data_IF_978297776694
#
_entry.id   IF_978297776694
#
_cell.length_a   1.000
_cell.length_b   1.000
_cell.length_c   1.000
_cell.angle_alpha   90.00
_cell.angle_beta   90.00
_cell.angle_gamma   90.00
#
_symmetry.space_group_name_H-M   'P 1'
#
loop_
_entity.id
_entity.type
_entity.pdbx_description
1 polymer ?
#
# COMPACT_ATOMS: atom_id res chain seq x y z
N UNK A 1 0.50 11.66 14.19
CA UNK A 1 0.19 11.48 12.69
C UNK A 1 0.48 10.65 12.84
N UNK A 2 -1.02 9.85 12.04
CA UNK A 2 -1.13 8.36 11.60
C UNK A 2 -0.42 8.23 10.65
N UNK A 3 0.67 7.15 10.64
CA UNK A 3 1.67 6.89 9.19
C UNK A 3 1.01 6.17 8.30
N UNK A 4 0.24 6.44 7.12
CA UNK A 4 -0.25 5.74 6.16
C UNK A 4 0.95 5.09 5.26
N UNK A 5 0.82 4.14 5.36
CA UNK A 5 1.80 3.35 4.58
C UNK A 5 1.15 2.41 3.34
N UNK A 6 1.84 2.66 2.13
CA UNK A 6 1.16 2.23 1.00
C UNK A 6 2.84 1.28 0.41
N UNK A 7 2.22 0.40 -0.47
CA UNK A 7 3.12 -0.73 -0.92
C UNK A 7 2.72 -1.00 -2.25
N UNK A 8 4.08 -1.39 -2.67
CA UNK A 8 3.60 -2.17 -4.19
C UNK A 8 4.50 -3.61 -4.20
N UNK A 9 3.58 -4.75 -4.47
CA UNK A 9 4.37 -6.11 -4.29
C UNK A 9 4.27 -6.55 -5.77
N UNK A 10 5.67 -6.85 -5.71
CA UNK A 10 5.85 -7.63 -7.19
C UNK A 10 5.94 -8.84 -6.99
N UNK A 11 6.26 -9.62 -7.79
CA UNK A 11 6.34 -11.49 -8.10
C UNK A 11 7.37 -11.05 -9.20
N UNK A 12 8.66 -11.78 -8.86
CA UNK A 12 9.38 -11.56 -10.35
C UNK A 12 10.34 -12.79 -10.13
N UNK A 13 10.98 -13.30 -11.55
CA UNK A 13 12.19 -14.21 -11.86
C UNK A 13 13.14 -13.55 -12.05
N UNK A 14 14.26 -13.56 -11.47
CA UNK A 14 15.54 -13.13 -11.49
C UNK A 14 16.47 -14.72 -12.06
N UNK A 15 17.21 -13.91 -13.31
CA UNK A 15 17.81 -15.01 -13.79
C UNK A 15 19.31 -14.93 -13.46
N UNK A 16 19.79 -13.95 -12.81
CA UNK A 16 21.16 -13.56 -12.35
C UNK A 16 21.11 -12.81 -11.17
N UNK A 17 22.07 -13.22 -10.32
CA UNK A 17 22.13 -12.23 -8.95
C UNK A 17 23.09 -11.39 -8.42
N UNK A 18 22.42 -10.66 -8.82
CA UNK A 18 23.64 -8.97 -8.59
C UNK A 18 22.40 -8.03 -7.99
N UNK A 19 22.72 -7.12 -7.28
CA UNK A 19 22.63 -5.76 -6.92
C UNK A 19 21.48 -5.21 -7.69
N UNK A 20 20.73 -5.02 -7.77
CA UNK A 20 19.75 -4.28 -8.60
C UNK A 20 19.27 -2.66 -8.19
N UNK A 21 19.68 -1.93 -8.89
CA UNK A 21 18.55 -0.60 -8.92
C UNK A 21 17.09 -0.31 -9.76
N UNK A 22 16.33 -0.32 -8.74
CA UNK A 22 14.93 -0.20 -9.42
C UNK A 22 14.53 1.14 -9.84
N UNK A 23 13.94 1.23 -10.85
CA UNK A 23 13.45 3.27 -11.48
C UNK A 23 11.78 2.10 -11.85
N UNK A 24 10.78 3.31 -11.13
CA UNK A 24 9.26 3.01 -11.38
C UNK A 24 9.22 4.44 -12.55
N UNK A 25 8.37 4.73 -13.70
CA UNK A 25 8.05 4.74 -14.02
C UNK A 25 6.38 5.66 -14.72
N UNK A 26 5.48 6.05 -14.84
CA UNK A 26 4.67 6.58 -14.98
C UNK A 26 4.28 7.36 -16.42
N UNK A 27 3.69 5.93 -17.55
CA UNK A 27 3.12 6.44 -19.17
C UNK A 27 1.96 5.67 -19.13
N UNK A 28 0.71 7.01 -19.20
CA UNK A 28 -0.76 6.85 -19.82
C UNK A 28 -0.67 6.55 -21.34
N UNK A 29 -0.64 5.36 -22.19
CA UNK A 29 -1.30 5.10 -23.33
C UNK A 29 -2.45 5.14 -24.02
N UNK A 30 -3.06 5.97 -24.64
CA UNK A 30 -4.68 6.02 -24.62
C UNK A 30 -4.34 4.81 -26.30
N UNK A 31 -5.11 3.95 -26.50
CA UNK A 31 -5.64 3.71 -28.05
C UNK A 31 -6.08 1.75 -27.89
N UNK A 32 -7.32 2.08 -28.48
CA UNK A 32 -8.32 0.88 -28.39
C UNK A 32 -7.84 -0.13 -29.30
N UNK A 33 -8.26 -1.43 -28.58
CA UNK A 33 -8.75 -2.12 -29.58
C UNK A 33 -9.59 -3.65 -29.06
N UNK A 34 -10.75 -3.90 -29.09
CA UNK A 34 -11.73 -5.50 -29.30
C UNK A 34 -11.67 -6.08 -27.78
N UNK A 35 -12.44 -6.67 -27.53
CA UNK A 35 -12.89 -7.76 -27.06
C UNK A 35 -12.68 -8.88 -27.82
N UNK A 36 -12.21 -10.12 -27.12
CA UNK A 36 -12.53 -11.64 -27.66
C UNK A 36 -12.73 -12.30 -26.06
N UNK A 37 -13.93 -13.03 -25.96
CA UNK A 37 -13.99 -14.05 -25.19
C UNK A 37 -13.47 -14.95 -25.31
N UNK A 38 -13.23 -15.59 -24.55
CA UNK A 38 -13.48 -17.34 -24.43
C UNK A 38 -13.41 -18.22 -23.27
N UNK A 39 -13.91 -18.94 -22.99
CA UNK A 39 -14.81 -20.05 -21.93
C UNK A 39 -14.25 -21.23 -21.58
N UNK A 40 -14.47 -20.98 -20.14
CA UNK A 40 -14.00 -22.79 -19.09
C UNK A 40 -12.99 -23.31 -19.62
N UNK A 41 -12.20 -23.85 -18.44
CA UNK A 41 -12.79 -24.57 -17.29
C UNK A 41 -11.87 -25.41 -16.14
N UNK A 42 -12.29 -25.08 -15.17
CA UNK A 42 -11.60 -26.28 -14.43
C UNK A 42 -10.34 -26.39 -12.99
N UNK A 43 -10.58 -26.14 -12.01
CA UNK A 43 -9.20 -26.10 -11.14
C UNK A 43 -8.21 -27.27 -11.36
N UNK A 44 -6.82 -27.77 -10.52
CA UNK A 44 -6.77 -27.13 -8.77
C UNK A 44 -5.15 -26.44 -8.63
N UNK A 45 -6.01 -25.75 -7.58
CA UNK A 45 -5.06 -24.86 -7.10
C UNK A 45 -3.09 -25.03 -6.70
N UNK A 46 -1.92 -24.71 -7.48
CA UNK A 46 -0.91 -24.59 -7.06
C UNK A 46 -0.35 -23.60 -5.98
N UNK A 47 -0.55 -24.49 -4.38
CA UNK A 47 0.73 -23.84 -3.87
C UNK A 47 1.47 -23.20 -4.68
N UNK A 48 1.44 -21.97 -4.24
CA UNK A 48 2.79 -20.86 -4.42
C UNK A 48 3.33 -21.06 -3.72
N UNK A 49 4.68 -21.86 -4.14
CA UNK A 49 6.15 -22.49 -3.47
C UNK A 49 6.37 -21.04 -2.07
N UNK A 50 6.06 -21.18 -0.88
CA UNK A 50 6.94 -20.16 0.01
C UNK A 50 8.49 -19.19 -0.87
N UNK A 51 8.14 -18.11 -2.03
CA UNK A 51 9.15 -17.86 -2.07
C UNK A 51 9.56 -16.97 -1.20
N UNK A 52 10.66 -16.52 -1.62
CA UNK A 52 11.69 -15.49 -0.65
C UNK A 52 11.32 -14.05 -0.83
N UNK A 53 10.45 -13.76 0.32
CA UNK A 53 9.61 -12.03 0.36
C UNK A 53 10.88 -11.42 0.80
N UNK A 54 11.19 -10.36 0.47
CA UNK A 54 12.37 -9.05 -0.45
C UNK A 54 11.32 -7.99 0.52
N UNK A 55 11.76 -7.36 1.52
CA UNK A 55 11.16 -5.60 1.26
C UNK A 55 12.31 -4.75 1.03
N UNK A 56 11.62 -3.59 0.36
CA UNK A 56 12.17 -2.43 0.41
C UNK A 56 11.66 -1.29 1.42
N UNK A 57 12.74 -0.45 2.00
CA UNK A 57 12.02 0.66 2.77
C UNK A 57 12.62 1.51 1.91
N UNK A 58 12.96 2.63 2.60
CA UNK A 58 13.34 4.29 2.44
C UNK A 58 14.76 4.01 2.68
N UNK A 59 15.59 3.15 3.48
CA UNK A 59 16.49 3.21 3.91
C UNK A 59 17.51 2.63 1.91
N UNK A 60 16.67 2.00 1.41
CA UNK A 60 17.11 1.53 0.05
C UNK A 60 17.12 2.44 -0.87
N UNK A 61 16.47 4.14 -0.86
CA UNK A 61 17.12 5.10 -1.32
C UNK A 61 17.76 5.23 -2.03
N UNK A 62 18.26 5.71 -2.74
CA UNK A 62 19.61 6.47 -3.41
C UNK A 62 19.23 7.66 -4.13
N UNK A 63 18.00 7.90 -4.71
CA UNK A 63 17.49 8.88 -5.00
C UNK A 63 15.87 9.14 -5.39
N UNK A 64 15.32 10.22 -5.18
CA UNK A 64 13.85 10.57 -5.79
C UNK A 64 14.11 12.07 -6.54
N UNK A 65 13.54 12.03 -7.96
CA UNK A 65 13.39 13.52 -8.54
C UNK A 65 11.88 13.44 -8.94
N UNK A 66 11.17 14.72 -8.90
CA UNK A 66 9.69 14.94 -9.11
C UNK A 66 10.34 16.32 -10.49
N UNK A 67 8.97 15.52 -11.44
CA UNK A 67 8.56 16.87 -12.38
C UNK A 67 7.57 17.10 -12.42
N UNK A 68 6.98 18.00 -11.89
CA UNK A 68 5.68 18.92 -12.05
C UNK A 68 5.10 19.24 -12.83
N UNK A 69 3.70 19.22 -13.20
CA UNK A 69 2.87 19.52 -14.65
C UNK A 69 2.04 20.33 -14.07
N UNK A 70 1.42 21.29 -15.37
CA UNK A 70 0.66 22.30 -14.52
C UNK A 70 -1.21 22.07 -14.99
N UNK A 71 -0.86 20.18 -14.53
CA UNK A 71 -2.27 19.35 -14.72
C UNK A 71 -2.89 18.55 -13.55
N UNK A 72 -2.37 18.90 -12.45
CA UNK A 72 -2.21 18.52 -10.90
C UNK A 72 -1.39 17.22 -11.00
N UNK A 73 -0.67 16.50 -12.11
CA UNK A 73 0.07 15.68 -12.51
C UNK A 73 1.43 15.69 -11.87
N UNK A 74 2.16 14.99 -11.42
CA UNK A 74 3.84 15.03 -11.01
C UNK A 74 4.33 13.68 -11.43
N UNK A 75 5.82 13.88 -12.50
CA UNK A 75 6.28 12.56 -12.26
C UNK A 75 7.20 12.19 -11.35
N UNK A 76 7.38 11.12 -10.74
CA UNK A 76 8.48 10.44 -9.58
C UNK A 76 9.07 9.49 -10.21
N UNK A 77 10.28 9.76 -9.98
CA UNK A 77 11.50 8.72 -10.56
C UNK A 77 12.00 8.23 -8.93
N UNK A 78 11.83 6.97 -8.35
CA UNK A 78 12.69 6.53 -7.64
C UNK A 78 13.51 5.95 -7.75
N UNK A 79 14.62 5.47 -7.53
CA UNK A 79 15.63 4.90 -7.63
C UNK A 79 16.18 3.70 -6.15
N UNK A 80 15.94 2.59 -6.43
CA UNK A 80 16.54 2.02 -4.99
C UNK A 80 17.45 0.99 -5.27
N UNK A 81 18.34 0.48 -4.45
CA UNK A 81 19.43 -0.10 -4.41
C UNK A 81 18.90 -1.97 -3.45
N UNK A 82 19.13 -2.64 -4.30
CA UNK A 82 18.46 -3.51 -3.55
C UNK A 82 19.07 -5.25 -4.11
N UNK A 83 19.24 -6.24 -2.94
CA UNK A 83 19.49 -7.55 -3.31
C UNK A 83 18.47 -8.14 -3.24
N UNK A 84 18.48 -8.84 -4.30
CA UNK A 84 17.75 -9.86 -4.83
C UNK A 84 18.26 -11.36 -5.40
N UNK A 85 17.44 -12.28 -4.46
CA UNK A 85 17.78 -13.75 -4.71
C UNK A 85 17.80 -14.11 -6.25
N UNK A 86 18.03 -14.92 -6.54
CA UNK A 86 17.93 -15.52 -8.11
C UNK A 86 16.73 -16.55 -7.78
N UNK A 87 15.90 -16.58 -9.24
CA UNK A 87 15.39 -17.39 -9.04
C UNK A 87 13.51 -16.76 -8.66
N UNK A 88 12.30 -17.34 -9.16
CA UNK A 88 11.08 -16.64 -8.60
C UNK A 88 11.03 -16.05 -7.22
N UNK A 89 11.02 -14.99 -6.61
CA UNK A 89 10.62 -14.25 -5.24
C UNK A 89 9.54 -13.04 -5.69
N UNK A 90 9.05 -12.62 -4.33
CA UNK A 90 8.81 -11.45 -3.51
C UNK A 90 9.29 -10.63 -3.57
N UNK A 91 8.91 -9.14 -3.77
CA UNK A 91 9.03 -7.97 -3.60
C UNK A 91 7.93 -6.95 -2.55
N UNK A 92 8.34 -6.41 -1.70
CA UNK A 92 7.43 -5.12 -1.36
C UNK A 92 8.11 -4.49 -0.94
N UNK A 93 7.77 -3.42 -2.07
CA UNK A 93 8.07 -2.45 -2.16
C UNK A 93 7.20 -1.06 -1.20
N UNK A 94 7.68 -0.47 -0.23
CA UNK A 94 7.19 -0.12 0.55
C UNK A 94 7.56 1.83 0.47
N UNK A 95 6.59 2.40 0.99
CA UNK A 95 6.27 4.11 1.14
C UNK A 95 6.44 4.83 -0.16
N UNK A 96 5.65 4.09 -1.45
CA UNK A 96 5.31 4.60 -2.69
C UNK A 96 4.38 5.53 -2.11
N UNK A 97 3.46 6.59 -2.95
CA UNK A 97 2.71 7.63 -2.81
C UNK A 97 1.12 6.73 -2.99
N UNK A 98 0.23 7.38 -2.04
CA UNK A 98 -0.98 6.98 -2.01
C UNK A 98 -1.67 7.42 -3.29
N UNK A 99 -1.03 8.24 -3.89
CA UNK A 99 -2.00 9.41 -4.76
C UNK A 99 -1.40 8.74 -6.21
N UNK A 100 -0.34 7.51 -5.86
CA UNK A 100 0.28 7.09 -6.96
C UNK A 100 -1.14 6.77 -7.98
N UNK A 101 -1.13 6.68 -9.76
CA UNK A 101 -1.96 5.28 -10.23
C UNK A 101 -0.71 4.27 -10.65
N UNK A 102 -1.46 2.58 -9.83
CA UNK A 102 -1.11 2.03 -10.16
C UNK A 102 -0.80 1.15 -11.40
N UNK A 103 -1.70 1.50 -12.42
CA UNK A 103 -1.75 0.86 -14.03
C UNK A 103 -0.67 1.60 -14.56
N UNK A 104 -0.32 2.73 -13.80
CA UNK A 104 0.83 3.51 -14.36
C UNK A 104 2.72 3.23 -14.31
N UNK A 105 2.56 2.74 -12.90
CA UNK A 105 3.84 2.39 -12.33
C UNK A 105 4.62 1.28 -13.16
N UNK A 106 5.72 1.57 -13.46
CA UNK A 106 6.80 0.75 -14.32
C UNK A 106 8.16 0.24 -13.57
N UNK A 107 8.62 -0.54 -12.86
CA UNK A 107 9.76 -1.21 -12.58
C UNK A 107 10.80 -1.57 -13.07
N UNK A 108 11.93 -1.14 -13.42
CA UNK A 108 12.92 -1.70 -14.56
C UNK A 108 14.19 -1.78 -13.39
N UNK A 109 15.31 -2.91 -14.13
CA UNK A 109 16.27 -3.22 -13.57
C UNK A 109 17.66 -2.37 -14.38
N UNK A 110 18.17 -1.40 -13.54
CA UNK A 110 18.83 -0.34 -14.18
C UNK A 110 20.52 -1.61 -14.52
N UNK A 111 20.88 -1.96 -13.80
CA UNK A 111 21.93 -2.64 -13.79
C UNK A 111 22.31 -3.77 -14.52
N UNK A 112 21.50 -4.85 -14.32
CA UNK A 112 21.00 -5.59 -15.59
C UNK A 112 19.70 -5.77 -15.76
N UNK A 113 18.98 -4.80 -16.61
CA UNK A 113 17.42 -4.78 -17.64
C UNK A 113 17.00 -6.21 -18.03
N UNK A 114 17.65 -6.93 -18.33
CA UNK A 114 17.73 -8.23 -19.18
C UNK A 114 17.60 -9.36 -18.11
N UNK A 115 18.24 -9.28 -16.95
CA UNK A 115 18.32 -10.37 -16.17
C UNK A 115 16.75 -10.55 -15.00
N UNK A 116 16.08 -9.70 -14.77
CA UNK A 116 14.85 -9.27 -14.01
C UNK A 116 13.42 -9.26 -14.88
N UNK A 117 12.66 -10.43 -14.85
CA UNK A 117 11.40 -10.36 -15.59
C UNK A 117 10.10 -10.16 -14.14
N UNK A 118 9.26 -9.20 -14.26
CA UNK A 118 8.45 -9.08 -13.77
C UNK A 118 6.72 -10.18 -14.22
N UNK A 119 6.46 -10.68 -13.02
CA UNK A 119 5.20 -11.70 -13.57
C UNK A 119 3.82 -11.34 -12.84
N UNK A 120 3.98 -10.47 -11.25
CA UNK A 120 2.91 -10.01 -11.42
C UNK A 120 3.22 -8.70 -10.33
N UNK A 121 2.18 -7.79 -10.42
CA UNK A 121 2.72 -6.49 -9.59
C UNK A 121 1.17 -6.02 -9.45
N UNK A 122 0.97 -5.96 -8.01
CA UNK A 122 -0.19 -5.78 -7.04
C UNK A 122 0.21 -4.39 -6.17
N UNK A 123 -0.73 -3.67 -5.92
CA UNK A 123 -1.03 -1.96 -5.25
C UNK A 123 -1.41 -2.55 -3.98
N UNK A 124 -1.05 -2.43 -3.26
CA UNK A 124 -1.32 -2.26 -1.76
C UNK A 124 -1.32 -1.47 -1.15
N UNK A 125 -3.11 -0.40 -0.97
CA UNK A 125 -3.22 0.58 -0.48
C UNK A 125 -3.48 0.61 0.71
N UNK A 126 -2.61 0.50 2.45
CA UNK A 126 -3.09 0.25 3.79
C UNK A 126 -4.39 1.74 3.72
N UNK A 127 -5.57 1.87 3.49
CA UNK A 127 -6.33 2.94 3.62
C UNK A 127 -6.76 2.66 5.47
N UNK A 128 -5.78 2.40 6.20
CA UNK A 128 -5.56 2.42 7.72
C UNK A 128 -6.24 4.47 7.37
N UNK A 129 -7.37 4.46 7.94
CA UNK A 129 -8.27 5.93 8.13
C UNK A 129 -8.52 5.53 9.40
N UNK A 130 -8.76 6.36 10.45
CA UNK A 130 -9.23 6.49 11.79
C UNK A 130 -10.54 5.81 12.07
N UNK A 131 -11.96 6.20 10.81
CA UNK A 131 -12.96 5.05 10.59
C UNK A 131 -12.58 3.57 10.58
N UNK A 132 -11.91 3.16 9.56
CA UNK A 132 -11.97 1.67 9.23
C UNK A 132 -10.75 1.35 10.38
N UNK A 133 -10.12 2.31 11.24
CA UNK A 133 -9.70 1.88 12.69
C UNK A 133 -10.85 1.71 13.82
N UNK A 134 -11.45 2.59 13.24
CA UNK A 134 -12.52 2.05 14.51
C UNK A 134 -13.77 1.11 14.37
N UNK A 135 -13.89 0.81 12.60
CA UNK A 135 -14.08 -0.51 12.66
C UNK A 135 -14.01 -1.89 12.89
N UNK A 136 -12.80 -2.03 13.32
CA UNK A 136 -12.24 -3.19 14.21
C UNK A 136 -12.74 -3.48 15.68
N UNK A 137 -13.14 -2.17 16.47
CA UNK A 137 -13.48 -1.91 17.58
C UNK A 137 -14.95 -2.11 17.70
N UNK A 138 -15.59 -1.84 16.55
CA UNK A 138 -17.22 -2.17 16.81
C UNK A 138 -17.59 -3.25 17.48
N UNK A 139 -17.89 -3.26 18.64
CA UNK A 139 -19.20 -4.38 19.64
C UNK A 139 -17.57 -4.52 21.12
N UNK A 140 -16.30 -3.99 20.84
CA UNK A 140 -15.71 -3.72 21.89
C UNK A 140 -15.40 -2.42 22.57
N UNK A 141 -15.34 -2.43 24.16
CA UNK A 141 -15.14 -1.27 25.13
C UNK A 141 -13.87 -0.68 25.09
N UNK A 142 -14.01 0.77 24.53
CA UNK A 142 -12.94 1.83 24.19
C UNK A 142 -13.21 2.89 25.81
N UNK A 143 -11.73 3.31 26.19
CA UNK A 143 -11.80 4.63 27.18
C UNK A 143 -11.86 5.51 26.39
N UNK A 144 -12.86 5.95 26.19
CA UNK A 144 -12.84 8.12 25.63
C UNK A 144 -12.42 8.91 26.51
N UNK A 145 -11.94 10.00 25.77
CA UNK A 145 -11.76 11.31 26.61
C UNK A 145 -12.53 12.27 26.47
N UNK A 146 -13.83 12.69 27.60
CA UNK A 146 -14.25 13.80 27.26
C UNK A 146 -14.34 14.62 27.98
N UNK A 147 -14.12 16.00 27.37
CA UNK A 147 -14.21 17.28 27.99
C UNK A 147 -15.20 17.35 28.44
N UNK A 148 -15.31 18.01 29.49
CA UNK A 148 -16.19 18.39 30.68
C UNK A 148 -16.19 19.71 30.85
N UNK A 149 -16.80 20.64 31.51
CA UNK A 149 -16.43 22.56 31.64
C UNK A 149 -17.24 21.60 33.21
N UNK A 150 -16.25 22.22 34.25
CA UNK A 150 -16.53 22.35 35.66
C UNK A 150 -16.00 23.53 36.16
N UNK A 151 -17.29 24.07 37.26
CA UNK A 151 -16.82 25.91 37.73
C UNK A 151 -15.66 26.43 36.19
N UNK A 152 -16.03 26.53 35.55
CA UNK A 152 -15.87 27.79 34.14
C UNK A 152 -13.98 27.09 33.94
N UNK A 153 -14.07 25.61 34.54
CA UNK A 153 -12.71 24.97 34.31
C UNK A 153 -12.79 23.60 33.59
N UNK A 154 -11.75 23.89 32.20
CA UNK A 154 -11.57 22.26 31.61
C UNK A 154 -11.22 21.15 31.93
N UNK A 155 -11.76 20.10 32.33
CA UNK A 155 -11.57 18.52 32.71
C UNK A 155 -11.55 17.77 31.48
N UNK A 156 -10.47 16.58 31.72
CA UNK A 156 -10.73 15.94 30.67
C UNK A 156 -10.75 14.66 31.62
N UNK A 157 -11.95 13.84 30.94
CA UNK A 157 -12.36 12.91 32.07
C UNK A 157 -12.61 11.39 31.01
N UNK A 158 -11.99 10.66 31.34
CA UNK A 158 -11.44 9.15 30.88
C UNK A 158 -13.17 8.61 31.49
N UNK A 159 -13.59 7.81 30.36
CA UNK A 159 -15.12 7.35 29.89
C UNK A 159 -14.83 5.85 29.65
N UNK A 160 -15.69 4.90 30.02
CA UNK A 160 -15.80 3.66 29.39
C UNK A 160 -16.85 3.52 28.76
N UNK A 161 -16.69 2.87 27.19
CA UNK A 161 -17.78 3.44 26.05
C UNK A 161 -17.63 1.75 25.51
N UNK A 162 -19.16 1.44 24.77
CA UNK A 162 -18.81 0.41 23.54
C UNK A 162 -19.19 1.49 22.35
N UNK A 163 -18.06 1.25 21.33
CA UNK A 163 -18.88 1.47 19.59
C UNK A 163 -19.80 0.41 19.21
N UNK A 164 -21.28 0.98 19.07
CA UNK A 164 -22.00 0.31 18.25
C UNK A 164 -21.78 0.87 16.96
N UNK A 165 -21.44 1.19 16.23
CA UNK A 165 -21.83 1.35 15.00
C UNK A 165 -20.20 2.87 14.48
N UNK A 166 -19.94 3.15 13.28
CA UNK A 166 -19.05 3.60 12.43
C UNK A 166 -19.25 3.71 11.16
N UNK A 167 -20.20 3.36 10.80
CA UNK A 167 -20.15 3.24 8.97
C UNK A 167 -21.09 4.84 8.53
N UNK A 168 -21.64 5.39 9.28
CA UNK A 168 -22.47 6.60 8.87
C UNK A 168 -22.26 7.95 9.90
N UNK A 169 -21.56 7.40 11.08
CA UNK A 169 -21.12 8.50 12.09
C UNK A 169 -20.71 7.65 13.16
N UNK A 170 -20.19 7.97 14.40
CA UNK A 170 -19.82 6.84 15.28
C UNK A 170 -20.93 6.88 16.24
N UNK A 171 -21.32 6.20 16.96
CA UNK A 171 -22.72 5.67 18.15
C UNK A 171 -22.19 5.18 19.11
N UNK A 172 -22.00 5.48 20.36
CA UNK A 172 -21.01 5.41 21.41
C UNK A 172 -22.64 4.69 22.44
N UNK A 173 -22.31 3.61 22.94
CA UNK A 173 -22.67 3.20 24.04
C UNK A 173 -22.09 3.96 25.14
N UNK A 174 -22.77 4.61 26.46
CA UNK A 174 -22.05 5.08 27.67
C UNK A 174 -22.81 4.61 28.80
N UNK A 175 -22.27 4.21 29.63
CA UNK A 175 -23.22 3.63 31.10
C UNK A 175 -24.68 2.92 30.71
N UNK A 176 -24.54 2.28 29.48
CA UNK A 176 -25.78 1.72 29.32
C UNK A 176 -26.84 2.33 28.27
N UNK A 177 -26.71 3.57 27.69
CA UNK A 177 -27.43 4.91 27.25
C UNK A 177 -26.75 4.98 26.03
#
# INVERSE_FOLDING_TARGET
MLNKIAALTLIFVMVAGTTFTASAYDETRREGAKKTETKETGQPGQSAQAGQTGTSTIENQEKVAITVYNSNIGLVKDTRTLRLPRGASQLRFMDVSQQINPVTVHIKSITAPNAMNIIEQSYEYDLLNPQKLLDKYVGQELTLVLRRIENNTERLVPTRATLLSNNAGQVWQIEGR
#
